data_IF_854536106681
#
_entry.id   IF_854536106681
#
_cell.length_a   1.000
_cell.length_b   1.000
_cell.length_c   1.000
_cell.angle_alpha   90.00
_cell.angle_beta   90.00
_cell.angle_gamma   90.00
#
_symmetry.space_group_name_H-M   'P 1'
#
loop_
_entity.id
_entity.type
_entity.pdbx_description
1 polymer ?
#
# COMPACT_ATOMS: atom_id res chain seq x y z
N UNK A 1 71.42 -0.22 35.81
CA UNK A 1 69.83 -0.54 36.06
C UNK A 1 69.47 0.00 34.58
N UNK A 2 68.61 -0.64 33.74
CA UNK A 2 67.85 0.28 32.85
C UNK A 2 67.14 -0.95 32.22
N UNK A 3 65.87 -1.29 31.91
CA UNK A 3 65.30 -2.28 31.26
C UNK A 3 63.63 -2.06 31.72
N UNK A 4 62.85 -0.84 31.15
CA UNK A 4 61.41 -0.69 31.56
C UNK A 4 61.00 0.70 30.89
N UNK A 5 61.27 0.17 29.47
CA UNK A 5 60.00 1.56 28.30
C UNK A 5 60.18 0.77 27.07
N UNK A 6 59.52 -0.55 26.85
CA UNK A 6 58.82 -1.12 25.58
C UNK A 6 57.58 -1.33 25.44
N UNK A 7 56.70 -1.49 26.91
CA UNK A 7 55.29 -1.97 26.39
C UNK A 7 54.37 -1.01 26.59
N UNK A 8 54.42 0.69 26.84
CA UNK A 8 53.38 1.42 27.28
C UNK A 8 52.83 1.31 25.45
N UNK A 9 53.56 1.87 24.97
CA UNK A 9 53.48 2.33 23.25
C UNK A 9 52.53 1.18 22.76
N UNK A 10 52.91 -0.09 22.65
CA UNK A 10 51.80 -0.77 22.34
C UNK A 10 50.49 -1.24 22.47
N UNK A 11 49.76 -0.63 23.59
CA UNK A 11 48.61 -0.60 24.54
C UNK A 11 47.70 0.37 23.91
N UNK A 12 48.37 1.45 23.73
CA UNK A 12 47.80 2.62 23.49
C UNK A 12 47.12 2.38 21.92
N UNK A 13 47.60 2.35 20.15
CA UNK A 13 47.58 1.77 19.49
C UNK A 13 46.74 0.87 19.23
N UNK A 14 46.28 -0.17 19.87
CA UNK A 14 45.60 -0.97 20.01
C UNK A 14 44.02 -1.28 20.29
N UNK A 15 44.33 -0.02 21.71
CA UNK A 15 42.55 0.96 21.96
C UNK A 15 41.91 1.78 20.54
N UNK A 16 43.09 2.73 20.33
CA UNK A 16 42.40 3.57 19.01
C UNK A 16 42.37 2.22 17.73
N UNK A 17 42.60 1.24 17.29
CA UNK A 17 42.27 0.36 16.84
C UNK A 17 40.95 -0.16 16.95
N UNK A 18 40.26 -0.42 17.78
CA UNK A 18 38.88 -0.84 18.51
C UNK A 18 38.31 0.04 18.10
N UNK A 19 38.33 1.14 18.98
CA UNK A 19 37.58 2.14 18.61
C UNK A 19 37.18 2.67 17.27
N UNK A 20 38.06 3.09 16.21
CA UNK A 20 37.87 3.26 15.26
C UNK A 20 37.05 1.87 14.56
N UNK A 21 37.26 0.83 14.95
CA UNK A 21 36.73 -0.51 14.29
C UNK A 21 35.19 -0.35 14.83
N UNK A 22 34.97 0.13 16.18
CA UNK A 22 33.22 0.13 16.53
C UNK A 22 32.92 1.16 16.17
N UNK A 23 33.58 2.76 15.78
CA UNK A 23 33.12 3.72 15.30
C UNK A 23 32.96 3.29 13.49
N UNK A 24 33.95 2.54 13.03
CA UNK A 24 33.69 2.33 11.64
C UNK A 24 32.48 0.86 11.39
N UNK A 25 32.42 0.06 12.46
CA UNK A 25 30.95 -0.37 12.88
C UNK A 25 29.83 0.30 13.02
N UNK A 26 29.93 1.49 13.32
CA UNK A 26 28.62 2.54 13.42
C UNK A 26 28.02 3.59 12.11
N UNK A 27 29.16 3.05 11.47
CA UNK A 27 28.64 3.31 9.99
C UNK A 27 28.84 2.16 9.02
N UNK A 28 27.17 1.36 9.86
CA UNK A 28 27.14 0.39 9.37
C UNK A 28 26.39 1.72 7.58
N UNK A 29 27.19 0.69 6.22
CA UNK A 29 26.62 1.17 4.90
C UNK A 29 25.43 1.20 5.04
N UNK A 30 24.85 2.30 4.85
CA UNK A 30 23.31 2.82 4.34
C UNK A 30 23.44 1.97 3.16
N UNK A 31 22.43 0.96 3.09
CA UNK A 31 21.63 0.41 2.38
C UNK A 31 21.53 1.32 1.45
N UNK A 32 21.08 1.82 0.43
CA UNK A 32 20.45 2.30 -0.41
C UNK A 32 19.36 1.83 0.28
N UNK A 33 17.87 3.04 0.74
CA UNK A 33 16.96 2.70 1.21
C UNK A 33 15.80 2.12 0.83
N UNK A 34 15.81 1.13 1.92
CA UNK A 34 14.57 0.13 1.20
C UNK A 34 13.58 0.65 0.68
N UNK A 35 12.99 0.69 -0.48
CA UNK A 35 12.35 1.41 -0.92
C UNK A 35 11.38 0.59 -1.43
N UNK A 36 9.89 0.81 -0.63
CA UNK A 36 8.69 0.61 -1.53
C UNK A 36 8.25 0.87 -3.03
N UNK A 37 8.41 0.51 -3.56
CA UNK A 37 6.99 0.61 -5.01
C UNK A 37 6.16 -0.27 -4.95
N UNK A 38 4.96 0.37 -5.14
CA UNK A 38 3.55 -0.07 -5.73
C UNK A 38 3.21 0.69 -7.32
N UNK A 39 2.96 -0.30 -8.64
CA UNK A 39 2.96 0.15 -9.79
C UNK A 39 1.82 -0.79 -10.04
N UNK A 40 0.80 0.40 -10.50
CA UNK A 40 -0.37 0.18 -11.01
C UNK A 40 -0.20 -0.29 -12.56
N UNK A 41 0.00 -1.53 -12.89
CA UNK A 41 0.19 -1.90 -14.43
C UNK A 41 -0.97 -1.85 -15.33
N UNK A 42 -2.08 -2.37 -14.42
CA UNK A 42 -2.66 -2.39 -15.59
C UNK A 42 -4.51 -2.44 -15.00
N UNK A 43 -5.86 -2.24 -15.59
CA UNK A 43 -6.68 -2.33 -14.71
C UNK A 43 -7.21 -3.37 -16.07
N UNK A 44 -7.79 -4.35 -15.52
CA UNK A 44 -8.56 -5.62 -16.86
C UNK A 44 -9.92 -5.58 -16.21
N UNK A 45 -11.02 -4.71 -17.50
CA UNK A 45 -12.84 -5.19 -17.00
C UNK A 45 -13.40 -6.53 -17.91
N UNK A 46 -13.55 -6.76 -17.28
CA UNK A 46 -14.34 -8.47 -17.72
C UNK A 46 -15.93 -7.45 -18.04
N UNK A 47 -16.49 -6.67 -17.40
CA UNK A 47 -17.90 -5.69 -17.57
C UNK A 47 -17.51 -4.14 -16.67
N UNK A 48 -18.25 -3.54 -17.19
CA UNK A 48 -18.87 -2.32 -17.02
C UNK A 48 -20.13 -1.85 -16.72
N UNK A 49 -20.41 -0.79 -16.35
CA UNK A 49 -21.70 -0.23 -16.61
C UNK A 49 -21.89 1.24 -16.15
N UNK A 50 -21.78 2.01 -17.32
CA UNK A 50 -22.06 3.00 -17.02
C UNK A 50 -23.87 3.45 -17.58
N UNK A 51 -24.01 4.57 -17.10
CA UNK A 51 -25.27 4.69 -16.26
C UNK A 51 -25.90 5.26 -18.24
N UNK A 52 -27.35 5.93 -18.05
CA UNK A 52 -27.56 6.03 -18.84
C UNK A 52 -27.73 7.52 -19.95
N UNK A 53 -26.19 7.74 -19.73
CA UNK A 53 -25.51 9.26 -19.61
C UNK A 53 -24.17 8.55 -21.24
N UNK A 54 -24.13 7.75 -21.42
CA UNK A 54 -23.37 7.47 -22.65
C UNK A 54 -22.18 7.50 -22.76
N UNK A 55 -21.65 8.07 -21.54
CA UNK A 55 -20.21 8.46 -21.74
C UNK A 55 -18.94 7.02 -20.87
N UNK A 56 -18.10 6.80 -22.17
CA UNK A 56 -17.09 5.55 -21.73
C UNK A 56 -16.74 5.76 -20.22
N UNK A 57 -16.65 4.72 -19.01
CA UNK A 57 -16.91 4.68 -17.89
C UNK A 57 -15.28 5.71 -18.07
N UNK A 58 -14.93 6.06 -16.69
CA UNK A 58 -14.19 6.69 -16.20
C UNK A 58 -13.01 5.94 -15.09
N UNK A 59 -12.77 4.89 -15.38
CA UNK A 59 -11.94 4.05 -14.17
C UNK A 59 -10.91 4.95 -13.57
N UNK A 60 -10.98 4.95 -12.19
CA UNK A 60 -9.59 5.48 -11.58
C UNK A 60 -9.79 4.51 -10.22
N UNK A 61 -8.15 4.57 -9.81
CA UNK A 61 -7.71 3.51 -9.18
C UNK A 61 -7.45 4.70 -7.65
N UNK A 62 -7.56 4.55 -6.74
CA UNK A 62 -7.69 5.30 -5.28
C UNK A 62 -6.13 4.47 -4.23
N UNK A 63 -5.30 4.41 -4.50
CA UNK A 63 -4.00 3.53 -3.86
C UNK A 63 -3.95 4.41 -2.26
N UNK A 64 -3.96 3.34 -1.24
CA UNK A 64 -3.08 3.78 -0.50
C UNK A 64 -2.23 2.38 0.58
N UNK A 65 -0.63 3.20 0.80
CA UNK A 65 0.42 2.12 1.50
C UNK A 65 0.24 2.41 2.97
N UNK A 66 0.52 1.22 3.34
CA UNK A 66 0.55 1.62 4.73
C UNK A 66 1.88 0.61 5.46
N UNK A 67 2.65 1.08 6.35
CA UNK A 67 3.54 0.11 7.13
C UNK A 67 2.73 -0.51 8.71
N UNK A 68 2.91 -1.86 8.79
CA UNK A 68 2.29 -1.89 9.78
C UNK A 68 3.30 -2.57 11.24
N UNK A 69 3.75 -1.42 11.98
CA UNK A 69 4.33 -1.29 13.06
C UNK A 69 4.22 -1.65 14.33
N UNK A 70 4.97 -1.83 15.38
CA UNK A 70 4.46 -2.56 16.69
C UNK A 70 3.64 -1.29 17.47
N UNK A 71 3.71 0.27 17.10
CA UNK A 71 3.14 1.20 17.71
C UNK A 71 1.65 1.50 16.56
N UNK A 72 1.50 0.77 15.18
CA UNK A 72 0.28 0.80 14.95
C UNK A 72 0.38 0.89 13.56
N UNK A 73 -0.52 1.24 13.12
CA UNK A 73 -0.33 1.58 11.19
C UNK A 73 0.10 2.88 10.99
N UNK A 74 0.86 3.01 10.07
CA UNK A 74 1.77 4.61 9.57
C UNK A 74 1.56 4.46 7.64
N UNK A 75 1.12 5.54 7.33
CA UNK A 75 0.77 5.81 6.47
C UNK A 75 2.23 6.03 5.59
N UNK A 76 2.55 5.23 4.06
CA UNK A 76 3.75 5.51 3.53
C UNK A 76 3.56 6.07 2.28
N UNK A 77 2.10 6.24 1.82
CA UNK A 77 1.94 7.10 0.40
C UNK A 77 0.26 6.81 0.41
N UNK A 78 0.09 7.58 -0.51
CA UNK A 78 -1.63 7.20 -1.50
C UNK A 78 -0.87 7.97 -2.68
N UNK A 79 -1.94 7.22 -3.58
CA UNK A 79 -1.59 7.71 -4.93
C UNK A 79 -3.36 7.90 -6.02
N UNK A 80 -3.43 8.64 -6.84
CA UNK A 80 -4.34 8.57 -7.79
C UNK A 80 -3.87 8.22 -9.21
N UNK A 81 -4.16 6.55 -9.89
CA UNK A 81 -4.29 6.32 -10.95
C UNK A 81 -5.37 6.40 -11.81
N UNK A 82 -5.58 7.48 -12.73
CA UNK A 82 -6.58 7.59 -13.96
C UNK A 82 -5.78 6.46 -15.26
N UNK A 83 -7.55 5.92 -15.67
CA UNK A 83 -6.82 4.88 -16.28
C UNK A 83 -7.06 5.26 -17.67
N UNK A 84 -6.60 4.13 -18.68
CA UNK A 84 -7.54 5.13 -20.23
C UNK A 84 -8.83 4.78 -20.69
N UNK A 85 -9.36 5.54 -21.14
CA UNK A 85 -11.52 5.04 -21.00
C UNK A 85 -11.36 3.56 -22.18
N UNK A 86 -12.28 2.65 -21.18
CA UNK A 86 -12.22 1.37 -21.85
C UNK A 86 -13.16 1.71 -23.67
N UNK A 87 -12.55 0.92 -24.93
CA UNK A 87 -13.35 0.68 -25.45
C UNK A 87 -14.29 0.13 -26.14
N UNK A 88 -14.75 -1.07 -25.04
CA UNK A 88 -15.60 -1.99 -24.88
C UNK A 88 -15.20 -3.04 -24.05
N UNK A 89 -15.81 -3.92 -23.74
CA UNK A 89 -15.90 -5.14 -22.79
C UNK A 89 -16.06 -6.68 -23.39
N UNK A 90 -15.49 -7.52 -23.07
CA UNK A 90 -14.06 -6.89 -22.11
C UNK A 90 -12.37 -6.28 -22.27
N UNK A 91 -12.07 -5.80 -21.63
CA UNK A 91 -10.91 -5.29 -22.40
C UNK A 91 -9.73 -4.90 -20.79
N UNK A 92 -8.40 -4.26 -21.38
CA UNK A 92 -7.68 -3.93 -20.49
C UNK A 92 -6.96 -2.59 -20.95
N UNK A 93 -7.15 -1.69 -19.96
CA UNK A 93 -6.71 -0.31 -20.18
C UNK A 93 -5.17 -0.52 -19.33
N UNK A 94 -4.99 0.63 -19.66
CA UNK A 94 -3.03 1.18 -19.10
C UNK A 94 -3.90 2.74 -18.44
N UNK A 95 -2.44 3.12 -17.27
CA UNK A 95 -2.52 4.23 -16.71
C UNK A 95 -2.66 5.06 -17.72
N UNK A 96 -2.94 6.24 -17.62
CA UNK A 96 -2.71 7.68 -18.18
C UNK A 96 -1.41 8.48 -18.31
N UNK A 97 -0.61 8.15 -16.97
CA UNK A 97 0.29 8.94 -16.77
C UNK A 97 0.81 8.22 -15.45
N UNK A 98 1.28 9.06 -14.53
CA UNK A 98 1.69 8.35 -13.31
C UNK A 98 1.15 7.25 -12.31
N UNK A 99 1.64 5.90 -12.33
CA UNK A 99 1.16 4.99 -11.81
C UNK A 99 1.78 4.43 -10.76
N UNK A 100 3.03 4.58 -10.10
CA UNK A 100 3.71 4.23 -9.14
C UNK A 100 4.09 5.17 -8.06
N UNK A 101 3.29 4.32 -7.17
CA UNK A 101 3.95 5.07 -5.65
C UNK A 101 5.38 4.49 -5.66
N UNK A 102 6.21 5.40 -5.17
CA UNK A 102 7.42 5.17 -4.49
C UNK A 102 7.70 5.86 -3.06
N UNK A 103 7.99 5.38 -2.30
CA UNK A 103 8.50 5.57 -0.73
C UNK A 103 9.89 5.01 -0.34
N UNK A 104 10.42 6.05 0.37
CA UNK A 104 11.43 5.81 0.99
C UNK A 104 11.35 5.56 2.47
N UNK A 105 11.71 4.24 2.87
CA UNK A 105 10.83 3.64 4.23
C UNK A 105 12.02 4.02 5.28
N UNK A 106 11.46 4.89 6.46
CA UNK A 106 12.32 5.07 7.58
C UNK A 106 12.65 3.50 8.27
N UNK A 107 14.23 3.43 8.63
CA UNK A 107 14.81 2.34 9.17
C UNK A 107 14.29 1.65 10.05
N UNK A 108 13.06 2.34 11.23
CA UNK A 108 12.09 1.46 12.07
C UNK A 108 10.89 0.88 11.65
N UNK A 109 10.71 0.94 10.25
CA UNK A 109 9.30 -0.11 9.92
C UNK A 109 10.34 -0.87 8.60
N UNK A 110 11.73 -0.89 8.31
CA UNK A 110 12.06 -0.95 7.10
C UNK A 110 11.61 -3.43 7.17
N UNK A 111 11.79 -3.51 8.24
CA UNK A 111 11.13 -4.95 8.15
C UNK A 111 9.32 -5.35 8.76
N UNK A 112 8.96 -4.09 8.72
CA UNK A 112 7.28 -4.18 8.74
C UNK A 112 6.54 -4.81 7.34
N UNK A 113 5.73 -5.05 7.89
CA UNK A 113 4.57 -5.81 6.80
C UNK A 113 3.75 -4.83 6.29
N UNK A 114 4.03 -4.41 5.02
CA UNK A 114 3.44 -3.49 4.08
C UNK A 114 1.72 -3.80 4.01
N UNK A 115 0.68 -2.98 3.78
CA UNK A 115 -0.99 -3.31 3.47
C UNK A 115 -0.62 -2.01 2.17
N UNK A 116 -1.49 -2.73 1.05
CA UNK A 116 -1.81 -1.97 0.16
C UNK A 116 -3.33 -2.19 -0.02
N UNK A 117 -3.61 -0.74 0.10
CA UNK A 117 -5.18 -1.14 -0.36
C UNK A 117 -5.55 -0.02 -1.49
N UNK A 118 -6.18 -0.80 -2.66
CA UNK A 118 -7.04 -0.06 -4.05
C UNK A 118 -8.49 0.45 -4.20
N UNK A 119 -8.92 1.30 -3.74
CA UNK A 119 -10.42 1.34 -4.34
C UNK A 119 -10.29 1.89 -5.92
N UNK A 120 -11.48 1.31 -6.44
CA UNK A 120 -11.81 1.72 -7.68
C UNK A 120 -13.33 2.80 -7.76
N UNK A 121 -13.17 3.18 -8.69
CA UNK A 121 -14.05 4.58 -8.74
C UNK A 121 -14.18 4.37 -10.11
N UNK A 122 -15.43 5.03 -10.44
CA UNK A 122 -15.81 5.23 -11.78
C UNK A 122 -16.06 7.03 -11.75
N UNK A 123 -15.18 8.45 -12.01
CA UNK A 123 -15.20 9.30 -11.74
C UNK A 123 -16.01 10.14 -13.31
N UNK A 124 -16.90 10.92 -12.45
CA UNK A 124 -17.66 11.56 -13.18
C UNK A 124 -17.73 13.44 -12.35
N UNK A 125 -17.02 13.78 -11.25
CA UNK A 125 -17.03 14.63 -10.97
C UNK A 125 -15.33 15.24 -10.20
N UNK A 126 -14.51 14.00 -9.66
CA UNK A 126 -13.42 13.72 -9.20
C UNK A 126 -14.15 14.16 -7.97
N UNK A 127 -15.19 14.81 -6.90
CA UNK A 127 -15.37 14.94 -5.91
C UNK A 127 -14.60 13.54 -4.55
N UNK A 128 -15.35 12.92 -5.35
CA UNK A 128 -15.55 11.52 -4.46
C UNK A 128 -13.93 10.63 -4.72
N UNK A 129 -13.37 10.80 -5.41
CA UNK A 129 -11.53 10.52 -5.54
C UNK A 129 -11.03 11.42 -4.68
N UNK A 130 -11.25 12.92 -4.60
CA UNK A 130 -10.78 13.54 -3.81
C UNK A 130 -11.12 13.23 -2.35
N UNK A 131 -11.86 12.98 -1.82
CA UNK A 131 -13.07 12.74 -0.68
C UNK A 131 -12.21 11.79 -0.15
N UNK A 132 -12.50 10.30 -1.06
CA UNK A 132 -11.00 9.26 -0.75
C UNK A 132 -9.90 9.27 -0.65
N UNK A 133 -9.02 10.08 -1.11
CA UNK A 133 -7.97 10.46 -1.48
C UNK A 133 -7.51 11.10 0.08
N UNK A 134 -7.80 12.05 0.48
CA UNK A 134 -8.37 12.90 1.74
C UNK A 134 -7.97 11.83 2.66
N UNK A 135 -8.92 10.90 2.78
CA UNK A 135 -9.31 10.20 4.07
C UNK A 135 -8.47 9.14 4.20
N UNK A 136 -7.47 8.12 3.57
CA UNK A 136 -6.52 7.73 3.03
C UNK A 136 -5.45 8.25 3.57
N UNK A 137 -5.15 9.07 4.15
CA UNK A 137 -3.94 9.76 4.83
C UNK A 137 -4.35 9.79 6.20
N UNK A 138 -5.74 9.20 6.71
CA UNK A 138 -6.00 9.22 8.32
C UNK A 138 -6.00 7.76 8.79
N UNK A 139 -4.99 7.08 8.46
CA UNK A 139 -5.25 5.86 8.87
C UNK A 139 -5.50 5.14 9.69
N UNK A 140 -5.43 5.42 11.13
CA UNK A 140 -6.34 5.50 12.56
C UNK A 140 -7.94 5.68 12.27
N UNK A 141 -8.20 6.00 11.41
CA UNK A 141 -9.90 6.90 11.52
C UNK A 141 -10.61 5.52 10.30
N UNK A 142 -9.37 4.76 9.74
CA UNK A 142 -9.60 3.85 8.30
C UNK A 142 -10.39 2.29 9.35
N UNK A 143 -11.44 2.37 8.55
CA UNK A 143 -12.02 0.46 9.11
C UNK A 143 -12.17 0.18 8.16
N UNK A 144 -12.14 -1.27 8.16
CA UNK A 144 -12.27 -2.38 7.12
C UNK A 144 -12.80 -3.42 7.58
N UNK A 145 -13.68 -3.96 6.49
CA UNK A 145 -14.38 -5.56 6.79
C UNK A 145 -14.49 -6.22 5.32
N UNK A 146 -14.42 -7.48 6.06
CA UNK A 146 -15.05 -8.71 4.66
C UNK A 146 -16.02 -8.45 3.97
N UNK A 147 -15.45 -8.09 2.29
CA UNK A 147 -17.16 -7.96 1.51
C UNK A 147 -17.90 -9.30 1.90
N UNK A 148 -19.70 -9.06 1.86
CA UNK A 148 -20.22 -10.27 2.34
C UNK A 148 -20.45 -10.28 3.59
N UNK A 149 -19.47 -10.28 4.50
CA UNK A 149 -20.26 -10.98 5.94
C UNK A 149 -21.55 -10.14 6.37
N UNK A 150 -22.04 -11.49 6.88
CA UNK A 150 -23.67 -11.53 7.03
C UNK A 150 -23.70 -10.46 8.58
N UNK A 151 -22.46 -10.35 9.06
CA UNK A 151 -22.46 -9.19 10.15
C UNK A 151 -21.05 -8.54 9.70
N UNK A 152 -21.15 -7.55 9.87
CA UNK A 152 -19.95 -6.78 9.50
C UNK A 152 -19.08 -6.54 11.19
N UNK A 153 -17.58 -7.37 10.63
CA UNK A 153 -16.27 -6.75 11.96
C UNK A 153 -15.80 -5.89 11.44
N UNK A 154 -16.10 -4.59 11.86
CA UNK A 154 -15.06 -3.60 11.76
C UNK A 154 -13.62 -3.80 12.41
N UNK A 155 -12.45 -3.60 11.72
CA UNK A 155 -11.92 -3.88 12.52
C UNK A 155 -10.03 -2.70 11.20
N UNK A 156 -9.21 -2.34 12.22
CA UNK A 156 -8.18 -1.27 11.89
C UNK A 156 -7.48 -1.99 10.83
N UNK A 157 -6.66 -2.04 10.01
CA UNK A 157 -5.49 -2.37 9.21
C UNK A 157 -4.47 -3.42 9.73
N UNK A 158 -4.20 -2.81 11.30
CA UNK A 158 -3.38 -3.36 12.09
C UNK A 158 -3.72 -4.17 12.83
N UNK A 159 -5.28 -4.27 13.09
CA UNK A 159 -5.58 -5.30 13.74
C UNK A 159 -5.86 -6.39 13.37
N UNK A 160 -6.48 -6.30 11.79
CA UNK A 160 -6.74 -7.46 10.91
C UNK A 160 -5.67 -8.34 10.70
N UNK A 161 -4.60 -7.78 10.67
CA UNK A 161 -3.09 -8.42 10.33
C UNK A 161 -2.16 -9.14 11.42
N UNK A 162 -2.90 -8.39 12.87
CA UNK A 162 -2.00 -9.00 14.03
C UNK A 162 -2.74 -10.19 14.31
N UNK A 163 -3.98 -10.54 14.33
CA UNK A 163 -4.97 -11.91 14.93
C UNK A 163 -5.04 -12.65 14.02
N UNK A 164 -5.49 -13.58 14.94
CA UNK A 164 -5.71 -15.28 13.91
C UNK A 164 -6.85 -14.77 12.94
N UNK A 165 -7.35 -14.04 12.51
CA UNK A 165 -8.27 -13.52 11.13
C UNK A 165 -6.40 -13.54 9.88
N UNK A 166 -5.34 -13.76 10.53
CA UNK A 166 -4.01 -14.10 9.71
C UNK A 166 -4.14 -14.89 8.23
N UNK A 167 -5.05 -15.37 8.13
CA UNK A 167 -5.22 -15.99 6.63
C UNK A 167 -5.53 -15.10 5.27
N UNK A 168 -5.75 -13.90 5.24
CA UNK A 168 -5.55 -12.52 4.65
C UNK A 168 -4.77 -12.34 3.49
N UNK A 169 -4.49 -13.75 2.83
CA UNK A 169 -3.38 -13.41 1.55
C UNK A 169 -3.96 -14.20 0.61
N UNK A 170 -4.13 -13.41 -0.64
CA UNK A 170 -3.92 -12.62 -1.54
C UNK A 170 -5.12 -11.50 -1.29
N UNK A 171 -5.00 -10.24 -1.85
CA UNK A 171 -5.76 -9.49 -2.67
C UNK A 171 -7.49 -9.77 -2.34
N UNK A 172 -7.99 -8.91 -0.89
CA UNK A 172 -8.98 -9.89 -0.56
C UNK A 172 -10.20 -8.86 -0.99
N UNK A 173 -11.24 -8.32 -0.90
CA UNK A 173 -12.13 -7.89 -1.74
C UNK A 173 -12.63 -7.29 -0.39
N UNK A 174 -12.89 -5.73 0.18
CA UNK A 174 -13.17 -5.36 1.33
C UNK A 174 -14.28 -4.08 1.44
N UNK A 175 -14.63 -4.02 2.54
CA UNK A 175 -15.39 -2.29 2.50
C UNK A 175 -14.69 -1.81 3.38
N UNK A 176 -15.19 -0.22 2.95
CA UNK A 176 -14.45 0.70 3.99
C UNK A 176 -15.59 1.86 4.33
N UNK A 177 -14.95 1.89 6.04
CA UNK A 177 -15.23 2.93 6.73
C UNK A 177 -14.25 3.54 6.93
N UNK A 178 -14.36 4.94 6.64
CA UNK A 178 -13.62 6.39 6.43
C UNK A 178 -14.38 7.54 7.19
N UNK A 179 -13.91 7.98 8.05
CA UNK A 179 -14.33 8.94 9.32
C UNK A 179 -15.44 8.99 9.76
N UNK A 180 -16.18 7.75 10.04
CA UNK A 180 -17.17 7.12 10.41
C UNK A 180 -18.18 7.34 9.40
N UNK A 181 -17.56 7.49 8.15
CA UNK A 181 -18.83 7.45 7.02
C UNK A 181 -18.44 5.73 6.24
N UNK A 182 -19.27 5.05 5.39
CA UNK A 182 -19.21 4.52 4.41
C UNK A 182 -18.31 4.74 3.13
N UNK A 183 -17.48 4.48 2.61
CA UNK A 183 -16.68 4.77 1.80
C UNK A 183 -17.53 5.24 0.43
N UNK A 184 -18.84 4.34 0.11
CA UNK A 184 -19.74 4.30 -1.41
C UNK A 184 -20.06 5.84 -0.98
N UNK A 185 -20.64 5.84 0.49
CA UNK A 185 -21.61 7.28 0.41
C UNK A 185 -20.35 8.51 0.40
N UNK A 186 -18.88 8.31 0.99
CA UNK A 186 -17.88 9.12 0.90
C UNK A 186 -17.29 9.93 -0.48
N UNK A 187 -17.91 8.63 -1.49
CA UNK A 187 -17.55 8.51 -2.72
C UNK A 187 -18.56 9.49 -4.05
N UNK A 188 -19.41 10.16 -2.96
CA UNK A 188 -20.60 10.68 -3.76
C UNK A 188 -20.43 11.81 -4.58
N UNK A 189 -20.80 11.63 -5.94
CA UNK A 189 -20.62 12.32 -7.08
C UNK A 189 -19.58 11.91 -7.86
N UNK A 190 -19.01 10.80 -7.44
CA UNK A 190 -18.15 9.15 -8.53
C UNK A 190 -19.23 8.60 -7.92
N UNK A 191 -19.03 7.53 -8.86
CA UNK A 191 -19.33 6.09 -8.75
C UNK A 191 -18.43 5.03 -8.08
N UNK A 192 -18.82 4.49 -6.69
CA UNK A 192 -18.05 3.65 -6.15
C UNK A 192 -18.25 2.17 -6.88
N UNK A 193 -17.29 2.03 -6.93
CA UNK A 193 -16.77 -0.04 -7.32
C UNK A 193 -16.75 -0.93 -6.62
N UNK A 194 -15.11 -0.60 -5.78
CA UNK A 194 -15.02 -1.78 -4.78
C UNK A 194 -13.48 -1.12 -3.95
N UNK A 195 -13.37 -2.26 -3.12
CA UNK A 195 -11.94 -1.98 -2.39
C UNK A 195 -11.38 -3.43 -2.45
N UNK A 196 -9.90 -3.51 -2.39
CA UNK A 196 -9.29 -4.27 -2.30
C UNK A 196 -8.36 -4.58 -1.17
N UNK A 197 -7.65 -5.16 -0.47
CA UNK A 197 -6.78 -4.77 0.58
C UNK A 197 -5.83 -6.04 -0.30
N UNK A 198 -4.10 -5.94 -0.07
CA UNK A 198 -3.53 -6.97 0.24
C UNK A 198 -2.27 -6.60 1.23
N UNK A 199 -2.09 -7.68 1.38
CA UNK A 199 -0.88 -7.59 2.41
C UNK A 199 0.32 -8.63 2.21
N UNK A 200 1.49 -7.60 2.59
CA UNK A 200 2.83 -8.52 2.36
C UNK A 200 4.48 -8.43 3.31
N UNK A 201 4.85 -9.73 3.57
CA UNK A 201 5.93 -9.08 4.45
C UNK A 201 6.89 -8.88 3.20
N UNK A 202 8.16 -7.76 3.74
CA UNK A 202 9.41 -7.79 3.37
C UNK A 202 11.17 -8.85 3.48
N UNK A 203 10.54 -9.75 4.30
CA UNK A 203 11.10 -10.82 4.49
C UNK A 203 11.90 -11.84 2.66
N UNK A 204 12.58 -10.40 2.14
CA UNK A 204 12.86 -11.19 1.08
C UNK A 204 12.98 -10.14 -0.49
N UNK A 205 13.94 -10.17 -1.27
CA UNK A 205 13.61 -9.17 -2.30
C UNK A 205 12.19 -10.23 -3.45
N UNK A 206 11.42 -9.14 -3.31
CA UNK A 206 10.08 -9.70 -3.63
C UNK A 206 10.08 -9.06 -4.60
N UNK A 207 9.97 -9.31 -5.90
CA UNK A 207 9.11 -9.15 -7.02
C UNK A 207 7.70 -9.59 -7.24
N UNK A 208 6.67 -8.94 -7.03
CA UNK A 208 5.21 -9.64 -6.54
C UNK A 208 4.12 -8.98 -7.78
N UNK A 209 4.06 -9.99 -8.65
CA UNK A 209 2.49 -9.29 -9.04
C UNK A 209 1.08 -10.25 -8.50
N UNK A 210 0.41 -8.99 -7.70
CA UNK A 210 -0.75 -8.91 -7.55
C UNK A 210 -2.20 -8.40 -8.05
N UNK A 211 -2.84 -9.58 -8.27
CA UNK A 211 -4.17 -9.55 -9.44
C UNK A 211 -5.32 -9.16 -7.86
N UNK A 212 -6.02 -8.27 -7.92
CA UNK A 212 -6.53 -7.85 -6.80
C UNK A 212 -8.21 -7.71 -7.43
N UNK A 213 -9.13 -8.19 -6.98
CA UNK A 213 -10.74 -8.19 -7.60
C UNK A 213 -10.98 -7.14 -6.83
N UNK A 214 -11.95 -6.35 -8.08
CA UNK A 214 -12.45 -4.90 -7.40
C UNK A 214 -13.86 -5.09 -8.47
N UNK A 215 -14.87 -5.78 -7.65
CA UNK A 215 -15.95 -6.01 -8.13
C UNK A 215 -17.37 -5.56 -7.35
N UNK A 216 -18.14 -4.45 -8.32
CA UNK A 216 -19.19 -4.01 -7.12
C UNK A 216 -20.63 -5.41 -6.97
N UNK A 217 -20.82 -4.25 -5.43
CA UNK A 217 -22.22 -5.33 -5.06
C UNK A 217 -23.08 -6.19 -6.12
N UNK A 218 -23.86 -5.46 -6.60
CA UNK A 218 -24.67 -5.95 -8.05
C UNK A 218 -24.32 -6.18 -8.74
N UNK A 219 -22.50 -6.39 -9.14
CA UNK A 219 -22.09 -7.53 -10.18
C UNK A 219 -22.26 -6.67 -11.90
N UNK A 220 -22.33 -5.43 -11.74
CA UNK A 220 -22.22 -4.71 -13.16
C UNK A 220 -20.88 -3.92 -13.35
N UNK A 221 -20.02 -3.90 -12.12
CA UNK A 221 -18.59 -4.01 -12.67
C UNK A 221 -17.74 -5.07 -12.24
N UNK A 222 -17.06 -5.47 -12.85
CA UNK A 222 -15.94 -6.54 -12.47
C UNK A 222 -14.66 -6.48 -12.73
N UNK A 223 -13.86 -5.77 -12.38
CA UNK A 223 -12.36 -5.21 -12.36
C UNK A 223 -11.97 -5.77 -11.93
N UNK A 224 -10.13 -6.06 -12.52
CA UNK A 224 -9.41 -6.75 -11.56
C UNK A 224 -7.90 -5.81 -11.95
N UNK A 225 -7.80 -5.04 -10.35
CA UNK A 225 -6.45 -4.23 -11.08
C UNK A 225 -5.00 -4.84 -10.57
N UNK A 226 -3.85 -4.71 -11.79
CA UNK A 226 -2.76 -5.52 -11.43
C UNK A 226 -1.48 -4.57 -11.16
N UNK A 227 -1.53 -4.98 -9.98
CA UNK A 227 -0.48 -4.38 -9.28
C UNK A 227 1.00 -5.31 -9.50
N UNK A 228 2.10 -4.27 -9.70
CA UNK A 228 3.45 -4.79 -9.31
C UNK A 228 4.28 -4.23 -8.10
N UNK A 229 4.74 -4.61 -6.82
CA UNK A 229 4.77 -4.68 -5.89
C UNK A 229 6.72 -4.91 -5.51
N UNK A 230 7.23 -3.91 -5.39
CA UNK A 230 8.89 -3.63 -5.25
C UNK A 230 9.22 -3.41 -3.92
N UNK A 231 9.98 -4.41 -2.99
CA UNK A 231 10.07 -3.74 -1.51
C UNK A 231 11.90 -4.10 -1.21
#
# INVERSE_FOLDING_TARGET
MARQAKGKRRRKGRLRRKRSKEAAGALAVRRPGDRLSVDVRALELACGHDGFLRGEPEPVLVVGAYALAADGCRVLGRAVVRLQRPTGYPCTVAPRGASTLEHVMPPEITGATVAVLVVAIEEDSGRGVQAIYAALERAAHLLVWATGAEVPVLARIDELLAGDLAPWLPGQPVRLMLEGTDASELARGDDWVAAALVAFDRTGRHHDERRLPLCSDDGRNDWTAVLELRA
#
